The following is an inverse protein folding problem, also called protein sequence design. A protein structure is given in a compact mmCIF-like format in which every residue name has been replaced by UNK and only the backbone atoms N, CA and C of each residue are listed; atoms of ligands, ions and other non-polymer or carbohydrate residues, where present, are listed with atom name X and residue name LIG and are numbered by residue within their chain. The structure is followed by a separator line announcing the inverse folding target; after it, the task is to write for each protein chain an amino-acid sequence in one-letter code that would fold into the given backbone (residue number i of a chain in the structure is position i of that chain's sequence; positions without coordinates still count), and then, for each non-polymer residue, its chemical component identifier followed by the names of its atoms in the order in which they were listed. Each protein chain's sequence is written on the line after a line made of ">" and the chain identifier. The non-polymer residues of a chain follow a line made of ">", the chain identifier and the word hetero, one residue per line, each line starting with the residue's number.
data_IF_574511847611
#
_entry.id   IF_574511847611
#
_cell.length_a   1.000
_cell.length_b   1.000
_cell.length_c   1.000
_cell.angle_alpha   90.00
_cell.angle_beta   90.00
_cell.angle_gamma   90.00
#
_symmetry.space_group_name_H-M   'P 1'
#
loop_
_entity.id
_entity.type
_entity.pdbx_description
1 polymer ?
#
# COMPACT_ATOMS: atom_id res chain seq x y z
N UNK A 1 14.88 -40.31 -31.32
CA UNK A 1 14.84 -40.24 -29.88
C UNK A 1 16.13 -40.07 -29.06
N UNK A 2 16.81 -39.96 -29.96
CA UNK A 2 18.26 -39.71 -29.01
C UNK A 2 18.56 -38.04 -28.93
N UNK A 3 17.97 -36.87 -29.94
CA UNK A 3 18.09 -35.51 -29.14
C UNK A 3 16.91 -35.10 -28.12
N UNK A 4 15.96 -35.81 -27.62
CA UNK A 4 15.22 -35.38 -26.57
C UNK A 4 15.93 -36.33 -25.26
N UNK A 5 16.78 -37.03 -25.33
CA UNK A 5 17.16 -37.47 -24.29
C UNK A 5 18.65 -36.92 -23.67
N UNK A 6 19.04 -36.35 -24.55
CA UNK A 6 20.61 -35.39 -24.73
C UNK A 6 20.13 -33.84 -24.36
N UNK A 7 18.83 -33.39 -24.43
CA UNK A 7 18.12 -32.24 -23.94
C UNK A 7 17.57 -32.05 -22.19
N UNK A 8 17.18 -33.44 -22.16
CA UNK A 8 16.78 -33.80 -20.38
C UNK A 8 18.04 -34.18 -20.09
N UNK A 9 19.45 -34.86 -19.83
CA UNK A 9 20.30 -34.71 -19.58
C UNK A 9 21.30 -33.33 -19.16
N UNK A 10 21.08 -32.38 -19.93
CA UNK A 10 21.66 -30.95 -20.05
C UNK A 10 21.00 -30.49 -18.97
N UNK A 11 20.03 -30.04 -18.90
CA UNK A 11 19.10 -29.63 -18.01
C UNK A 11 19.19 -30.11 -16.54
N UNK A 12 19.50 -31.29 -16.81
CA UNK A 12 20.05 -31.90 -15.19
C UNK A 12 20.86 -31.61 -14.61
N UNK A 13 21.77 -31.80 -15.50
CA UNK A 13 23.11 -31.44 -15.59
C UNK A 13 23.18 -29.97 -14.82
N UNK A 14 23.05 -28.69 -15.48
CA UNK A 14 22.72 -27.50 -14.88
C UNK A 14 22.13 -27.20 -13.69
N UNK A 15 21.19 -27.84 -13.36
CA UNK A 15 20.55 -27.66 -12.22
C UNK A 15 21.34 -28.29 -11.05
N UNK A 16 22.16 -28.91 -11.25
CA UNK A 16 23.43 -29.87 -10.13
C UNK A 16 24.32 -28.47 -9.90
N UNK A 17 24.85 -28.53 -11.00
CA UNK A 17 26.36 -27.11 -10.64
C UNK A 17 26.05 -25.80 -10.05
N UNK A 18 24.04 -25.67 -10.16
CA UNK A 18 23.90 -24.78 -10.11
C UNK A 18 23.58 -24.51 -8.16
N UNK A 19 23.69 -25.60 -7.34
CA UNK A 19 23.17 -26.02 -6.22
C UNK A 19 24.76 -25.76 -5.62
N UNK A 20 26.04 -26.07 -6.64
CA UNK A 20 26.93 -26.35 -5.71
C UNK A 20 27.99 -25.21 -5.89
N UNK A 21 28.08 -24.07 -6.36
CA UNK A 21 28.93 -23.05 -6.62
C UNK A 21 28.00 -21.87 -5.52
N UNK A 22 26.79 -21.83 -4.86
CA UNK A 22 26.05 -20.94 -3.87
C UNK A 22 25.32 -19.74 -4.98
N UNK A 23 25.56 -19.81 -5.85
CA UNK A 23 25.16 -18.93 -6.79
C UNK A 23 23.42 -19.16 -6.75
N UNK A 24 23.14 -18.00 -6.48
CA UNK A 24 21.16 -17.66 -6.55
C UNK A 24 20.81 -17.92 -7.79
N UNK A 25 20.12 -19.00 -8.03
CA UNK A 25 18.98 -19.38 -9.34
C UNK A 25 18.76 -17.77 -10.27
N UNK A 26 19.02 -17.43 -11.74
CA UNK A 26 19.70 -16.08 -12.12
C UNK A 26 18.16 -15.54 -12.87
N UNK A 27 17.25 -16.72 -12.84
CA UNK A 27 15.67 -16.31 -12.69
C UNK A 27 14.99 -15.77 -11.99
N UNK A 28 15.85 -16.24 -10.47
CA UNK A 28 15.01 -16.01 -9.27
C UNK A 28 15.47 -14.70 -8.80
N UNK A 29 16.26 -14.36 -9.11
CA UNK A 29 16.95 -12.66 -8.91
C UNK A 29 16.30 -11.75 -10.63
N UNK A 30 15.92 -12.25 -11.37
CA UNK A 30 15.52 -11.49 -12.50
C UNK A 30 13.97 -11.15 -12.38
N UNK A 31 13.11 -11.95 -11.57
CA UNK A 31 11.92 -12.28 -10.99
C UNK A 31 11.85 -11.50 -9.99
N UNK A 32 12.52 -11.32 -8.50
CA UNK A 32 12.92 -10.58 -7.50
C UNK A 32 12.93 -9.18 -8.13
N UNK A 33 13.90 -8.41 -8.88
CA UNK A 33 14.11 -7.47 -9.27
C UNK A 33 12.86 -7.08 -10.24
N UNK A 34 12.39 -7.62 -10.89
CA UNK A 34 10.92 -7.38 -11.69
C UNK A 34 9.56 -7.24 -10.29
N UNK A 35 9.58 -7.90 -9.18
CA UNK A 35 8.63 -7.55 -8.26
C UNK A 35 8.81 -6.23 -7.52
N UNK A 36 10.26 -5.80 -7.57
CA UNK A 36 10.64 -5.18 -6.46
C UNK A 36 10.52 -3.67 -7.59
N UNK A 37 10.81 -3.64 -8.94
CA UNK A 37 10.64 -2.60 -9.53
C UNK A 37 8.98 -2.33 -9.87
N UNK A 38 8.06 -3.19 -9.80
CA UNK A 38 7.08 -2.96 -9.72
C UNK A 38 6.51 -2.03 -8.51
N UNK A 39 6.51 -2.89 -7.71
CA UNK A 39 6.33 -2.21 -6.33
C UNK A 39 6.91 -0.82 -5.81
N UNK A 40 8.17 -0.76 -6.17
CA UNK A 40 8.36 1.31 -5.99
C UNK A 40 8.02 1.66 -7.40
N UNK A 41 7.74 1.31 -8.13
CA UNK A 41 6.66 1.86 -9.43
C UNK A 41 5.67 2.47 -8.79
N UNK A 42 4.96 1.40 -8.26
CA UNK A 42 3.38 1.73 -7.69
C UNK A 42 3.49 2.84 -6.48
N UNK A 43 4.37 2.68 -5.47
CA UNK A 43 4.69 3.58 -4.44
C UNK A 43 5.02 4.96 -5.49
N UNK A 44 5.60 5.14 -6.29
CA UNK A 44 6.20 6.21 -6.35
C UNK A 44 5.23 6.92 -7.39
N UNK A 45 4.20 6.49 -7.95
CA UNK A 45 3.11 6.57 -8.93
C UNK A 45 2.08 7.54 -8.02
N UNK A 46 1.87 6.52 -6.73
CA UNK A 46 0.72 7.38 -5.64
C UNK A 46 1.21 8.46 -4.48
N UNK A 47 2.65 8.62 -4.26
CA UNK A 47 3.01 9.71 -3.88
C UNK A 47 3.32 11.02 -4.65
N UNK A 48 3.86 10.98 -5.99
CA UNK A 48 3.62 11.74 -7.24
C UNK A 48 2.26 12.30 -7.30
N UNK A 49 0.97 11.33 -7.64
CA UNK A 49 -0.50 11.82 -7.84
C UNK A 49 -0.85 12.26 -6.30
N UNK A 50 -0.10 12.26 -5.10
CA UNK A 50 -0.97 12.66 -3.63
C UNK A 50 -0.59 14.30 -3.76
N UNK A 51 1.12 14.44 -4.43
CA UNK A 51 1.93 15.45 -4.14
C UNK A 51 1.13 16.12 -5.49
N UNK A 52 1.12 16.08 -6.35
CA UNK A 52 0.35 16.90 -7.56
C UNK A 52 -1.05 17.46 -6.74
N UNK A 53 -1.67 16.52 -6.38
CA UNK A 53 -3.22 16.39 -5.60
C UNK A 53 -2.65 17.74 -4.64
N UNK A 54 -2.10 17.35 -3.71
CA UNK A 54 -1.77 18.32 -2.48
C UNK A 54 -1.21 20.02 -2.94
N UNK A 55 -0.26 19.96 -3.93
CA UNK A 55 0.20 20.79 -4.77
C UNK A 55 -1.03 21.98 -5.18
N UNK A 56 -1.80 21.13 -5.83
CA UNK A 56 -2.92 21.64 -6.50
C UNK A 56 -4.08 22.49 -5.55
N UNK A 57 -4.19 21.52 -4.56
CA UNK A 57 -5.10 22.24 -3.20
C UNK A 57 -4.40 23.52 -2.42
N UNK A 58 -3.39 23.30 -2.21
CA UNK A 58 -2.33 24.51 -1.76
C UNK A 58 -2.44 25.98 -2.53
N UNK A 59 -2.31 25.14 -4.06
CA UNK A 59 -2.42 26.35 -4.90
C UNK A 59 -3.45 26.86 -5.09
N UNK A 60 -4.49 26.29 -5.40
CA UNK A 60 -6.20 27.28 -5.36
C UNK A 60 -7.10 27.01 -4.39
N UNK A 61 -6.40 26.23 -3.27
CA UNK A 61 -7.67 26.49 -1.84
C UNK A 61 -8.60 25.39 -2.66
N UNK A 62 -8.82 24.49 -3.58
CA UNK A 62 -10.14 24.43 -4.00
C UNK A 62 -9.56 22.57 -3.13
N UNK A 63 -10.44 21.79 -2.85
CA UNK A 63 -10.60 20.35 -2.46
C UNK A 63 -11.46 20.07 -3.45
N UNK A 64 -11.55 18.31 -3.63
CA UNK A 64 -12.79 17.61 -4.04
C UNK A 64 -13.90 17.29 -2.89
N UNK A 65 -14.90 18.35 -3.21
CA UNK A 65 -16.31 17.25 -2.24
C UNK A 65 -16.63 16.87 -2.03
N UNK A 66 -16.38 15.81 -1.21
CA UNK A 66 -16.88 14.45 -0.67
C UNK A 66 -18.00 13.99 -1.07
N UNK A 67 -18.67 13.49 -2.36
CA UNK A 67 -19.59 12.93 -2.85
C UNK A 67 -20.59 12.17 -1.81
N UNK A 68 -20.26 11.35 -1.29
CA UNK A 68 -20.97 10.57 -0.01
C UNK A 68 -21.87 11.87 0.91
N UNK A 69 -21.07 13.03 1.14
CA UNK A 69 -21.49 13.82 2.47
C UNK A 69 -22.30 15.00 1.60
N UNK A 70 -22.13 15.34 -0.21
CA UNK A 70 -23.40 16.10 -0.74
C UNK A 70 -24.50 15.06 -0.98
N UNK A 71 -24.06 13.79 -1.01
CA UNK A 71 -25.57 13.22 -1.00
C UNK A 71 -26.18 12.79 -0.08
N UNK A 72 -25.66 12.29 0.87
CA UNK A 72 -26.59 11.72 2.00
C UNK A 72 -26.34 13.12 3.07
N UNK A 73 -25.78 14.29 3.25
CA UNK A 73 -25.62 15.14 4.42
C UNK A 73 -24.63 14.70 6.07
N UNK A 74 -24.26 12.56 5.30
CA UNK A 74 -23.45 12.20 6.54
C UNK A 74 -22.07 12.82 5.96
N UNK A 75 -21.15 12.35 7.58
CA UNK A 75 -19.43 11.88 7.19
C UNK A 75 -19.47 10.92 6.96
N UNK A 76 -18.44 10.24 5.85
CA UNK A 76 -18.14 8.86 6.06
C UNK A 76 -16.89 8.86 6.67
N UNK A 77 -16.19 7.27 7.15
CA UNK A 77 -15.16 7.85 7.78
C UNK A 77 -13.73 8.42 7.40
N UNK A 78 -13.76 8.41 6.12
CA UNK A 78 -12.82 8.87 4.91
C UNK A 78 -12.83 10.68 5.10
N UNK A 79 -14.22 11.04 5.72
CA UNK A 79 -14.66 12.77 5.70
C UNK A 79 -12.98 13.20 6.35
N UNK A 80 -12.86 14.34 5.67
CA UNK A 80 -11.63 15.28 6.31
C UNK A 80 -10.23 14.80 5.79
N UNK A 81 -10.14 13.85 4.78
CA UNK A 81 -8.25 13.18 4.71
C UNK A 81 -7.86 14.26 3.61
N UNK A 82 -8.42 14.90 3.06
CA UNK A 82 -7.79 16.00 2.63
C UNK A 82 -7.82 17.76 3.46
N UNK A 83 -7.96 17.86 4.20
CA UNK A 83 -8.01 18.98 5.23
C UNK A 83 -7.35 18.36 6.33
N UNK A 84 -6.94 17.28 6.17
CA UNK A 84 -5.98 16.80 7.95
C UNK A 84 -4.55 16.70 6.88
N UNK A 85 -4.83 16.15 5.52
CA UNK A 85 -3.13 16.07 4.46
C UNK A 85 -2.26 17.50 4.70
N UNK A 86 -3.44 18.55 4.50
CA UNK A 86 -3.20 20.07 3.67
C UNK A 86 -2.74 20.76 5.86
N UNK A 87 -3.42 19.88 6.73
CA UNK A 87 -2.87 20.63 7.76
C UNK A 87 -1.63 19.99 8.35
N UNK A 88 -1.43 19.20 7.86
CA UNK A 88 -0.29 18.31 8.17
C UNK A 88 1.11 19.02 7.09
N UNK A 89 0.53 19.67 6.04
CA UNK A 89 1.64 20.41 5.34
C UNK A 89 1.95 21.29 5.43
N UNK A 90 1.19 22.03 6.33
CA UNK A 90 1.28 23.08 7.12
C UNK A 90 2.48 22.98 8.89
N UNK A 91 2.22 21.90 9.00
CA UNK A 91 2.78 21.19 10.28
C UNK A 91 2.00 21.48 11.53
N UNK A 92 0.64 21.85 10.97
CA UNK A 92 -0.12 21.57 12.03
C UNK A 92 -1.11 20.61 12.09
N UNK A 93 -0.77 19.67 13.21
CA UNK A 93 -1.13 18.54 14.26
C UNK A 93 -2.35 18.52 14.27
N UNK A 94 -2.90 19.20 15.29
CA UNK A 94 -3.72 20.30 15.70
C UNK A 94 -5.11 20.18 15.06
N UNK A 95 -4.99 20.88 13.49
CA UNK A 95 -6.18 20.75 12.41
C UNK A 95 -5.60 19.47 12.06
N UNK A 96 -5.06 19.02 11.83
CA UNK A 96 -4.75 17.43 11.36
C UNK A 96 -5.45 16.62 12.14
N UNK A 97 -5.27 16.31 13.52
CA UNK A 97 -6.06 15.86 14.76
C UNK A 97 -7.49 15.89 14.26
N UNK A 98 -7.95 17.62 14.38
CA UNK A 98 -9.47 17.79 14.21
C UNK A 98 -10.30 17.48 12.78
N UNK A 99 -9.01 17.01 11.94
CA UNK A 99 -9.93 16.89 10.23
C UNK A 99 -10.17 15.47 10.68
N UNK A 100 -9.35 15.10 10.62
CA UNK A 100 -9.52 12.97 11.22
C UNK A 100 -8.62 12.49 11.81
N UNK A 101 -9.26 12.29 12.93
CA UNK A 101 -8.74 11.36 14.10
C UNK A 101 -7.80 9.92 13.38
N UNK A 102 -9.28 9.30 13.34
CA UNK A 102 -8.76 8.18 13.11
C UNK A 102 -8.08 7.66 12.18
N UNK A 103 -7.71 8.48 10.72
CA UNK A 103 -6.92 7.98 9.86
C UNK A 103 -5.57 9.04 10.18
N UNK A 104 -5.45 9.37 10.91
CA UNK A 104 -4.54 10.28 11.23
C UNK A 104 -3.35 9.22 12.24
N UNK A 105 -4.14 8.67 13.51
CA UNK A 105 -3.49 7.75 14.41
C UNK A 105 -3.68 6.36 13.71
N UNK A 106 -4.53 5.81 12.40
CA UNK A 106 -3.95 4.55 12.04
C UNK A 106 -2.96 4.31 10.36
N UNK A 107 -2.89 5.20 10.15
CA UNK A 107 -2.00 5.42 8.96
C UNK A 107 -0.48 5.03 8.64
N UNK A 108 0.27 4.95 10.43
CA UNK A 108 1.36 4.70 10.27
C UNK A 108 1.05 3.23 10.68
N UNK A 109 0.12 2.67 10.85
CA UNK A 109 0.28 1.42 11.20
C UNK A 109 -0.25 0.72 10.15
N UNK A 110 -1.05 0.89 8.86
CA UNK A 110 -1.15 0.74 7.57
C UNK A 110 -0.34 0.91 6.88
N UNK A 111 0.37 2.07 6.80
CA UNK A 111 1.83 1.81 6.35
C UNK A 111 3.08 0.86 6.26
N UNK A 112 3.06 0.44 7.63
CA UNK A 112 4.07 -0.88 8.19
C UNK A 112 3.50 -1.89 7.95
N UNK A 113 2.55 -2.17 7.78
CA UNK A 113 1.83 -3.36 7.38
C UNK A 113 1.73 -3.35 5.85
N UNK A 114 1.56 -2.43 5.02
CA UNK A 114 1.62 -2.33 3.50
C UNK A 114 2.91 -2.71 2.99
N UNK A 115 4.42 -2.13 3.56
CA UNK A 115 5.82 -2.39 3.49
C UNK A 115 6.33 -3.89 4.16
N UNK A 116 5.61 -4.36 5.19
CA UNK A 116 6.37 -5.79 5.12
C UNK A 116 5.47 -6.73 4.49
N UNK A 117 4.33 -6.52 3.89
CA UNK A 117 3.79 -7.23 2.88
C UNK A 117 4.41 -7.68 1.44
N UNK A 118 4.48 -5.77 0.95
CA UNK A 118 5.32 -5.45 0.06
C UNK A 118 6.63 -6.68 -0.37
N UNK A 119 7.49 -6.18 1.35
CA UNK A 119 8.89 -6.71 1.27
C UNK A 119 8.49 -8.40 1.21
N UNK A 120 8.21 -8.81 1.89
CA UNK A 120 7.34 -10.72 1.96
C UNK A 120 7.39 -10.66 0.37
N UNK A 121 6.20 -10.10 -0.25
CA UNK A 121 6.49 -10.58 -1.28
C UNK A 121 7.30 -10.62 -2.75
N UNK A 122 8.16 -9.40 -2.50
CA UNK A 122 9.30 -9.06 -3.20
C UNK A 122 10.11 -10.64 -2.74
N UNK A 123 10.48 -10.77 -1.54
CA UNK A 123 11.39 -12.12 -1.02
C UNK A 123 11.05 -13.31 -1.60
N UNK A 124 9.51 -13.78 -1.21
CA UNK A 124 8.90 -14.81 -1.41
C UNK A 124 8.40 -15.27 -2.81
N UNK A 125 7.64 -14.43 -3.31
CA UNK A 125 6.77 -14.39 -4.15
C UNK A 125 5.67 -14.98 -4.09
N UNK A 126 4.67 -14.90 -2.99
CA UNK A 126 3.66 -15.48 -2.32
C UNK A 126 3.27 -14.80 -1.52
N UNK A 127 1.74 -14.53 -1.90
CA UNK A 127 0.91 -13.48 -1.07
C UNK A 127 0.49 -13.98 0.32
N UNK A 128 1.01 -13.58 1.18
CA UNK A 128 0.65 -13.89 2.90
C UNK A 128 -1.17 -13.92 2.81
N UNK A 129 -1.28 -14.77 3.56
CA UNK A 129 -2.96 -14.63 3.94
C UNK A 129 -3.04 -14.39 5.22
N UNK A 130 -1.98 -13.90 5.78
CA UNK A 130 -1.40 -14.12 7.21
C UNK A 130 -2.28 -12.96 8.52
N UNK A 131 -2.82 -12.19 7.98
CA UNK A 131 -3.85 -11.28 9.09
C UNK A 131 -4.97 -11.05 8.07
N UNK A 132 -6.45 -12.11 7.74
CA UNK A 132 -7.21 -11.87 7.28
C UNK A 132 -8.00 -10.75 8.68
N UNK A 133 -7.72 -11.47 9.92
CA UNK A 133 -8.46 -10.34 11.04
C UNK A 133 -8.17 -9.03 11.52
N UNK A 134 -6.99 -8.50 10.94
CA UNK A 134 -6.62 -7.61 11.36
C UNK A 134 -7.56 -6.32 10.51
N UNK A 135 -7.53 -6.26 9.13
CA UNK A 135 -8.11 -5.84 8.62
C UNK A 135 -9.61 -5.31 8.89
N UNK A 136 -10.25 -6.13 9.05
CA UNK A 136 -11.61 -6.85 9.47
C UNK A 136 -11.55 -5.58 10.52
N UNK A 137 -10.93 -5.83 11.76
CA UNK A 137 -11.03 -4.45 12.94
C UNK A 137 -10.82 -3.59 12.62
N UNK A 138 -9.68 -3.13 12.00
CA UNK A 138 -9.45 -2.03 11.35
C UNK A 138 -11.02 -1.13 10.59
N UNK A 139 -11.42 -2.23 10.15
CA UNK A 139 -12.88 -1.49 9.05
C UNK A 139 -14.07 -1.59 10.17
N UNK A 140 -14.27 -2.36 11.00
CA UNK A 140 -15.10 -2.02 11.99
C UNK A 140 -15.11 -0.82 13.15
N UNK A 141 -13.92 -0.66 13.28
CA UNK A 141 -12.95 0.71 13.92
C UNK A 141 -13.38 2.07 13.29
N UNK A 142 -13.04 1.86 11.68
CA UNK A 142 -13.48 2.79 10.66
C UNK A 142 -15.04 3.33 10.62
N UNK A 143 -15.61 2.08 10.55
CA UNK A 143 -17.20 2.34 10.31
C UNK A 143 -18.04 3.00 11.51
N UNK A 144 -17.11 2.20 13.42
CA UNK A 144 -17.68 2.97 14.26
C UNK A 144 -16.88 4.33 14.86
N UNK A 145 -16.03 4.80 13.90
CA UNK A 145 -15.58 5.90 14.07
C UNK A 145 -16.68 6.83 13.17
N UNK A 146 -17.38 6.27 11.95
CA UNK A 146 -17.70 6.99 11.18
C UNK A 146 -19.32 7.45 11.89
N UNK A 147 -20.10 6.42 12.37
CA UNK A 147 -21.33 6.09 13.08
C UNK A 147 -20.65 7.08 14.56
N UNK A 148 -19.52 7.45 14.78
CA UNK A 148 -19.96 8.04 16.18
C UNK A 148 -19.45 9.60 15.75
N UNK A 149 -18.62 10.26 14.95
CA UNK A 149 -18.74 10.90 14.29
C UNK A 149 -20.16 11.98 13.76
N UNK A 150 -21.20 11.35 13.44
CA UNK A 150 -22.27 11.45 13.12
C UNK A 150 -23.40 11.58 14.00
N UNK A 151 -23.00 10.87 15.19
CA UNK A 151 -23.93 11.05 16.47
C UNK A 151 -23.40 11.94 17.31
N UNK A 152 -22.06 11.95 16.95
CA UNK A 152 -21.49 13.12 18.54
C UNK A 152 -21.56 14.45 18.24
N UNK A 153 -22.38 14.75 17.45
CA UNK A 153 -22.90 16.46 16.94
C UNK A 153 -21.71 17.51 17.29
#
# INVERSE_FOLDING_TARGET
>A
MISVLMMTVSKGAAKSVWNRTGMKNPDRMTRQRTRRNNVMRRWAVLLLAGLVYLGFCLSTGMSLPCPFRLLTGYLCPGCGVTHMALALAHGDLSGAMAANPAILLTAPLLLVLQIREDAHWIRTGEITDSDFYLPQILLAVFLLFGVWRNLAG
#
